data_IF_709586831471
#
_entry.id   IF_709586831471
#
_cell.length_a   1.000
_cell.length_b   1.000
_cell.length_c   1.000
_cell.angle_alpha   90.00
_cell.angle_beta   90.00
_cell.angle_gamma   90.00
#
_symmetry.space_group_name_H-M   'P 1'
#
loop_
_entity.id
_entity.type
_entity.pdbx_description
1 polymer ?
#
# COMPACT_ATOMS: atom_id res chain seq x y z
N UNK A 1 18.94 -17.16 -5.98
CA UNK A 1 19.56 -15.40 -6.07
C UNK A 1 18.96 -14.90 -5.16
N UNK A 2 19.80 -13.58 -4.49
CA UNK A 2 19.67 -13.12 -2.73
C UNK A 2 19.19 -11.58 -3.42
N UNK A 3 17.95 -11.17 -2.80
CA UNK A 3 17.54 -9.69 -3.30
C UNK A 3 18.95 -9.23 -2.64
N UNK A 4 19.28 -7.98 -2.93
CA UNK A 4 20.01 -6.79 -2.86
C UNK A 4 19.75 -6.06 -1.73
N UNK A 5 17.97 -5.49 -2.28
CA UNK A 5 17.50 -4.54 -1.13
C UNK A 5 16.34 -5.40 -0.59
N UNK A 6 16.74 -6.12 0.49
CA UNK A 6 15.60 -6.95 1.85
C UNK A 6 14.20 -5.80 1.48
N UNK A 7 13.28 -6.50 1.64
CA UNK A 7 12.08 -5.53 2.50
C UNK A 7 12.36 -5.31 3.59
N UNK A 8 11.84 -3.72 4.34
CA UNK A 8 12.19 -3.45 5.59
C UNK A 8 11.85 -5.00 6.82
N UNK A 9 12.76 -5.10 7.74
CA UNK A 9 12.27 -6.43 8.92
C UNK A 9 10.86 -6.42 9.50
N UNK A 10 10.16 -5.41 9.87
CA UNK A 10 9.11 -5.15 10.00
C UNK A 10 8.21 -4.25 9.19
N UNK A 11 7.05 -4.78 9.17
CA UNK A 11 6.39 -3.90 8.43
C UNK A 11 5.99 -1.93 8.45
N UNK A 12 6.19 -0.82 8.13
CA UNK A 12 5.95 0.40 8.76
C UNK A 12 4.52 0.58 9.06
N UNK A 13 4.64 1.67 9.72
CA UNK A 13 3.17 1.62 10.11
C UNK A 13 2.69 2.74 8.99
N UNK A 14 1.11 2.57 9.14
CA UNK A 14 0.04 2.99 8.19
C UNK A 14 -0.05 4.19 8.69
N UNK A 15 -0.26 5.14 7.51
CA UNK A 15 -0.75 6.75 8.21
C UNK A 15 -2.15 6.40 8.30
N UNK A 16 -3.08 7.02 9.28
CA UNK A 16 -4.10 6.80 10.03
C UNK A 16 -5.29 8.26 9.65
N UNK A 17 -4.63 9.49 8.78
CA UNK A 17 -5.01 10.73 8.93
C UNK A 17 -5.07 10.98 7.25
N UNK A 18 -6.01 11.47 6.74
CA UNK A 18 -5.64 12.15 5.62
C UNK A 18 -6.86 13.65 5.75
N UNK A 19 -6.49 14.72 4.90
CA UNK A 19 -7.12 15.79 5.11
C UNK A 19 -8.43 15.88 4.49
N UNK A 20 -9.47 16.88 5.24
CA UNK A 20 -10.83 16.71 4.52
C UNK A 20 -11.58 16.23 3.74
N UNK A 21 -10.59 16.41 2.46
CA UNK A 21 -10.89 15.91 1.16
C UNK A 21 -10.61 14.70 0.95
N UNK A 22 -10.10 14.21 1.44
CA UNK A 22 -9.04 12.86 1.48
C UNK A 22 -9.66 11.41 2.11
N UNK A 23 -9.41 10.33 1.59
CA UNK A 23 -9.91 9.39 2.65
C UNK A 23 -8.82 8.34 2.11
N UNK A 24 -8.25 7.46 3.29
CA UNK A 24 -7.25 6.57 3.08
C UNK A 24 -8.18 4.60 3.45
N UNK A 25 -8.04 4.23 2.27
CA UNK A 25 -8.56 2.67 2.36
C UNK A 25 -7.51 2.05 2.44
N UNK A 26 -7.32 0.83 3.15
CA UNK A 26 -6.51 -0.60 3.64
C UNK A 26 -7.09 -1.62 3.32
N UNK A 27 -6.88 -2.27 1.51
CA UNK A 27 -7.36 -3.49 1.16
C UNK A 27 -6.44 -4.74 1.30
N UNK A 28 -7.11 -5.60 1.12
CA UNK A 28 -6.16 -7.17 0.80
C UNK A 28 -6.74 -7.34 -0.77
N UNK A 29 -5.84 -7.51 -0.99
CA UNK A 29 -6.14 -8.11 -2.47
C UNK A 29 -5.39 -9.55 -2.95
N UNK A 30 -6.96 -10.22 -3.40
CA UNK A 30 -6.52 -11.89 -3.52
C UNK A 30 -5.95 -11.46 -5.10
N UNK A 31 -4.50 -12.05 -5.17
CA UNK A 31 -3.41 -12.57 -6.50
C UNK A 31 -4.17 -13.67 -6.85
N UNK A 32 -3.08 -13.64 -8.25
CA UNK A 32 -3.92 -15.26 -9.28
C UNK A 32 -3.13 -15.87 -8.64
N UNK A 33 -2.26 -16.04 -7.77
CA UNK A 33 -1.20 -17.14 -6.98
C UNK A 33 -2.39 -17.50 -5.59
N UNK A 34 -3.74 -17.35 -5.52
CA UNK A 34 -4.73 -17.52 -4.13
C UNK A 34 -3.92 -16.66 -2.98
N UNK A 35 -2.32 -16.01 -3.15
CA UNK A 35 -1.84 -15.75 -1.79
C UNK A 35 -2.82 -13.89 -1.75
N UNK A 36 -2.78 -13.15 -0.95
CA UNK A 36 -2.96 -12.02 -0.72
C UNK A 36 -2.25 -10.83 -0.44
N UNK A 37 -2.07 -10.01 -0.78
CA UNK A 37 -1.02 -8.68 -0.60
C UNK A 37 -2.24 -7.39 -0.10
N UNK A 38 -1.31 -6.64 0.86
CA UNK A 38 -1.94 -5.22 1.33
C UNK A 38 -1.98 -4.54 -0.29
N UNK A 39 -2.92 -3.44 0.16
CA UNK A 39 -3.23 -2.67 -0.60
C UNK A 39 -3.24 -1.21 0.01
N UNK A 40 -3.37 -0.07 -0.78
CA UNK A 40 -3.75 1.06 -0.22
C UNK A 40 -4.65 1.75 -1.26
N UNK A 41 -5.70 2.44 -1.00
CA UNK A 41 -6.24 3.04 -1.76
C UNK A 41 -6.78 4.49 -1.03
N UNK A 42 -6.12 5.44 -1.86
CA UNK A 42 -6.34 7.00 -1.89
C UNK A 42 -7.39 7.76 -2.67
N UNK A 43 -8.28 8.21 -1.68
CA UNK A 43 -9.20 8.89 -2.75
C UNK A 43 -9.27 10.21 -2.76
N UNK A 44 -9.47 10.70 -3.54
CA UNK A 44 -9.23 12.27 -3.73
C UNK A 44 -11.08 12.95 -4.01
N UNK A 45 -11.49 13.56 -3.36
CA UNK A 45 -12.74 14.36 -4.06
C UNK A 45 -12.58 14.92 -4.82
N UNK A 46 -13.91 14.47 -6.26
CA UNK A 46 -13.45 14.85 -7.42
C UNK A 46 -12.43 15.06 -8.39
N UNK A 47 -11.78 14.29 -8.11
CA UNK A 47 -10.45 13.50 -8.89
C UNK A 47 -10.60 12.59 -9.99
N UNK A 48 -10.84 13.01 -11.03
CA UNK A 48 -11.13 12.22 -12.35
C UNK A 48 -10.00 11.66 -12.56
N UNK A 49 -8.76 11.38 -12.43
CA UNK A 49 -7.72 10.00 -12.69
C UNK A 49 -7.05 9.38 -11.60
N UNK A 50 -7.14 8.27 -11.89
CA UNK A 50 -6.42 7.85 -10.46
C UNK A 50 -4.80 6.90 -11.13
N UNK A 51 -4.11 6.75 -10.37
CA UNK A 51 -2.84 6.97 -10.75
C UNK A 51 -2.25 5.00 -9.73
N UNK A 52 -1.67 4.02 -10.47
CA UNK A 52 -1.43 3.00 -10.08
C UNK A 52 0.19 3.20 -9.43
N UNK A 53 0.36 3.25 -8.38
CA UNK A 53 1.60 3.19 -7.99
C UNK A 53 2.17 2.25 -7.75
N UNK A 54 3.40 1.25 -8.10
CA UNK A 54 4.20 0.35 -7.77
C UNK A 54 5.36 1.15 -6.69
N UNK A 55 5.93 0.58 -5.53
CA UNK A 55 6.81 1.04 -4.62
C UNK A 55 8.11 0.59 -5.12
N UNK A 56 8.77 1.84 -4.58
CA UNK A 56 10.65 1.46 -4.70
C UNK A 56 11.09 0.12 -4.31
N UNK A 57 12.08 -0.67 -4.33
CA UNK A 57 12.80 -1.64 -3.92
C UNK A 57 13.07 -1.04 -2.11
N UNK A 58 12.92 -2.25 -1.67
CA UNK A 58 13.24 -1.56 0.29
C UNK A 58 12.30 -0.93 0.44
N UNK A 59 11.09 -0.49 0.37
CA UNK A 59 10.23 0.06 0.51
C UNK A 59 8.70 -0.79 0.69
N UNK A 60 8.16 -0.32 1.67
CA UNK A 60 6.92 -0.34 2.01
C UNK A 60 5.64 0.14 2.27
N UNK A 61 4.24 -0.18 1.73
CA UNK A 61 3.46 0.73 1.79
C UNK A 61 3.02 2.29 3.27
N UNK A 62 3.81 1.42 3.80
CA UNK A 62 3.91 2.43 5.60
C UNK A 62 4.82 3.48 5.52
N UNK A 63 5.71 2.81 4.82
CA UNK A 63 6.91 4.25 4.55
C UNK A 63 6.56 5.34 3.07
N UNK A 64 6.08 4.95 2.39
CA UNK A 64 5.49 5.70 1.14
C UNK A 64 3.93 6.37 0.86
N UNK A 65 3.17 5.93 2.49
CA UNK A 65 1.69 6.63 2.04
C UNK A 65 1.56 8.10 2.48
N UNK A 66 2.35 8.68 3.22
CA UNK A 66 2.55 10.00 3.42
C UNK A 66 3.14 10.69 1.96
N UNK A 67 3.74 10.73 1.44
CA UNK A 67 4.70 10.48 0.32
C UNK A 67 3.21 11.09 -0.66
N UNK A 68 2.15 9.38 -0.72
CA UNK A 68 1.25 9.76 -1.60
C UNK A 68 0.36 10.20 -1.46
N UNK A 69 -0.35 10.49 -0.01
CA UNK A 69 -0.57 11.64 0.24
C UNK A 69 -0.58 13.32 -0.29
N UNK A 70 0.34 13.53 -0.22
CA UNK A 70 0.93 15.05 -0.66
C UNK A 70 1.07 14.99 -2.39
N UNK A 71 1.15 13.81 -3.05
CA UNK A 71 1.66 13.55 -4.31
C UNK A 71 -0.13 13.38 -4.91
N UNK A 72 -0.95 13.40 -3.90
CA UNK A 72 -2.54 13.05 -4.06
C UNK A 72 -3.54 14.38 -3.97
N UNK A 73 -2.78 15.17 -3.26
CA UNK A 73 -3.26 16.15 -3.09
C UNK A 73 -2.69 16.95 -3.97
N UNK A 74 -1.28 17.30 -4.31
CA UNK A 74 -0.66 18.43 -5.39
C UNK A 74 -1.25 18.14 -7.21
N UNK A 75 -1.48 16.38 -6.94
CA UNK A 75 -2.02 16.45 -8.88
C UNK A 75 -2.96 16.04 -9.20
N UNK A 76 -4.04 16.57 -7.70
CA UNK A 76 -5.69 15.92 -7.61
C UNK A 76 -6.21 14.41 -7.99
N UNK A 77 -5.53 13.68 -8.00
CA UNK A 77 -5.71 12.18 -8.04
C UNK A 77 -6.19 11.45 -7.40
N UNK A 78 -6.86 10.32 -7.26
CA UNK A 78 -6.81 9.13 -6.63
C UNK A 78 -5.59 8.53 -6.69
N UNK A 79 -5.08 7.49 -5.89
CA UNK A 79 -3.90 6.16 -6.11
C UNK A 79 -4.52 5.11 -5.30
N UNK A 80 -3.59 4.38 -6.18
CA UNK A 80 -4.22 2.63 -6.01
C UNK A 80 -2.39 2.31 -5.85
N UNK A 81 -1.67 1.92 -4.46
CA UNK A 81 -0.24 1.38 -4.41
C UNK A 81 -0.46 -0.03 -3.44
N UNK A 82 0.23 -0.52 -3.84
CA UNK A 82 0.16 -2.12 -3.16
C UNK A 82 1.61 -2.93 -2.87
N UNK A 83 1.83 -3.58 -1.74
CA UNK A 83 3.18 -3.95 -1.31
C UNK A 83 3.30 -5.59 -2.68
N UNK A 84 4.10 -5.73 -2.95
CA UNK A 84 4.69 -6.88 -3.64
C UNK A 84 4.81 -7.89 -2.72
N UNK A 85 4.66 -9.29 -3.41
CA UNK A 85 4.40 -10.59 -2.56
C UNK A 85 5.99 -10.70 -1.52
N UNK A 86 6.10 -10.85 -0.79
CA UNK A 86 7.07 -10.76 0.95
C UNK A 86 7.58 -9.38 0.87
N UNK A 87 6.92 -8.61 0.48
CA UNK A 87 6.88 -6.77 1.06
C UNK A 87 6.23 -6.80 1.93
N UNK A 88 6.99 -5.93 3.16
CA UNK A 88 5.63 -5.01 3.84
C UNK A 88 4.47 -6.22 4.67
N UNK A 89 3.27 -5.87 4.77
CA UNK A 89 2.43 -7.05 5.68
C UNK A 89 2.39 -8.08 4.78
N UNK A 90 2.56 -8.40 3.77
CA UNK A 90 2.46 -9.68 2.58
C UNK A 90 3.51 -10.35 3.46
N UNK A 91 4.83 -10.41 4.28
CA UNK A 91 5.35 -11.07 4.17
C UNK A 91 5.08 -12.20 5.40
N UNK A 92 3.89 -11.44 6.00
CA UNK A 92 3.02 -13.03 6.91
C UNK A 92 1.98 -13.27 6.11
N UNK A 93 1.50 -13.20 5.01
CA UNK A 93 0.40 -13.23 4.42
C UNK A 93 -0.03 -14.56 5.08
N UNK A 94 0.73 -15.64 4.95
CA UNK A 94 0.33 -17.20 4.88
C UNK A 94 -0.36 -17.28 6.76
N UNK A 95 0.06 -16.38 7.38
CA UNK A 95 -0.26 -16.29 9.10
C UNK A 95 -1.37 -15.77 8.95
N UNK A 96 -1.49 -14.30 8.68
CA UNK A 96 -2.47 -13.32 8.46
C UNK A 96 -3.87 -14.03 8.26
N UNK A 97 -4.06 -14.49 7.41
CA UNK A 97 -5.28 -15.38 6.59
C UNK A 97 -5.89 -15.94 7.85
N UNK A 98 -5.46 -16.81 8.11
CA UNK A 98 -5.69 -17.88 8.90
C UNK A 98 -5.89 -17.28 10.76
N UNK A 99 -6.64 -16.21 10.92
CA UNK A 99 -6.20 -15.40 12.03
C UNK A 99 -7.59 -14.50 12.08
N UNK A 100 -7.99 -13.89 10.34
CA UNK A 100 -9.05 -13.01 10.00
C UNK A 100 -10.13 -13.90 9.65
N UNK A 101 -10.29 -15.57 9.38
CA UNK A 101 -12.31 -15.69 9.43
C UNK A 101 -12.09 -17.06 10.61
#
# INVERSE_FOLDING_TARGET
SKLLFQPPGRPSKLSRSAGKDTEIQYVWIKTARKSYIPSLYISKKHARYTILYSHGNAEDLGMIVDFLLDLSKLLHVNIMAYDYTGYGWSNDSDVIHSKMM
#
